data_IF_471335412075
#
_entry.id   IF_471335412075
#
_cell.length_a   1.000
_cell.length_b   1.000
_cell.length_c   1.000
_cell.angle_alpha   90.00
_cell.angle_beta   90.00
_cell.angle_gamma   90.00
#
_symmetry.space_group_name_H-M   'P 1'
#
loop_
_entity.id
_entity.type
_entity.pdbx_description
1 polymer ?
#
# COMPACT_ATOMS: atom_id res chain seq x y z
N UNK A 1 24.66 -6.22 -5.54
CA UNK A 1 23.67 -7.16 -4.42
C UNK A 1 23.02 -7.87 -5.30
N UNK A 2 22.96 -8.50 -6.29
CA UNK A 2 22.45 -9.71 -7.08
C UNK A 2 23.11 -11.08 -6.35
N UNK A 3 24.24 -10.59 -6.05
CA UNK A 3 24.88 -11.86 -5.63
C UNK A 3 24.12 -12.56 -3.73
N UNK A 4 24.57 -11.17 -3.27
CA UNK A 4 24.10 -11.42 -1.80
C UNK A 4 22.40 -11.79 -1.56
N UNK A 5 21.87 -11.23 -2.42
CA UNK A 5 20.46 -11.66 -2.74
C UNK A 5 20.25 -12.98 -2.82
N UNK A 6 20.93 -13.67 -3.86
CA UNK A 6 20.86 -15.26 -4.27
C UNK A 6 21.66 -16.21 -2.97
N UNK A 7 22.11 -15.70 -2.43
CA UNK A 7 23.15 -16.51 -1.16
C UNK A 7 22.26 -16.83 0.10
N UNK A 8 21.26 -16.61 0.12
CA UNK A 8 20.17 -16.40 1.02
C UNK A 8 19.35 -17.79 0.74
N UNK A 9 19.55 -18.61 1.98
CA UNK A 9 18.97 -19.87 1.75
C UNK A 9 17.17 -19.99 1.67
N UNK A 10 16.47 -18.66 1.54
CA UNK A 10 15.14 -18.23 1.77
C UNK A 10 15.34 -17.87 0.29
N UNK A 11 15.77 -17.76 -0.60
CA UNK A 11 15.53 -17.26 -1.82
C UNK A 11 15.48 -18.35 -2.87
N UNK A 12 14.41 -18.37 -3.29
CA UNK A 12 14.38 -19.30 -4.69
C UNK A 12 15.46 -18.66 -6.28
N UNK A 13 14.70 -17.45 -6.81
CA UNK A 13 15.77 -16.65 -7.41
C UNK A 13 15.52 -15.26 -7.42
N UNK A 14 16.13 -14.31 -8.31
CA UNK A 14 16.79 -13.02 -8.00
C UNK A 14 16.81 -12.50 -9.73
N UNK A 15 15.93 -11.58 -10.10
CA UNK A 15 15.57 -11.23 -11.19
C UNK A 15 15.57 -9.32 -10.82
N UNK A 16 17.01 -8.76 -11.87
CA UNK A 16 17.59 -7.81 -11.29
C UNK A 16 17.21 -7.01 -13.14
N UNK A 17 16.50 -5.64 -12.79
CA UNK A 17 16.29 -4.52 -13.62
C UNK A 17 17.51 -3.64 -13.16
N UNK A 18 18.38 -3.22 -14.12
CA UNK A 18 19.28 -2.45 -14.19
C UNK A 18 18.74 -1.37 -14.87
N UNK A 19 18.75 0.41 -14.20
CA UNK A 19 18.46 1.57 -14.46
C UNK A 19 16.97 1.62 -14.25
N UNK A 20 16.04 0.94 -13.97
CA UNK A 20 14.74 1.17 -13.04
C UNK A 20 14.62 1.10 -12.11
N UNK A 21 13.70 2.03 -10.98
CA UNK A 21 13.41 2.02 -10.27
C UNK A 21 11.58 1.94 -9.90
N UNK A 22 11.46 0.55 -9.65
CA UNK A 22 10.04 0.69 -9.07
C UNK A 22 9.18 1.63 -8.51
N UNK A 23 10.12 2.50 -7.24
CA UNK A 23 9.21 2.84 -6.40
C UNK A 23 9.43 4.40 -6.80
N UNK A 24 9.72 4.99 -8.07
CA UNK A 24 9.64 6.29 -8.99
C UNK A 24 8.95 5.37 -9.85
N UNK A 25 8.62 4.64 -10.73
CA UNK A 25 8.18 4.52 -11.42
C UNK A 25 9.22 5.13 -12.57
N UNK A 26 10.47 5.27 -12.74
CA UNK A 26 11.40 6.13 -13.65
C UNK A 26 12.44 5.06 -13.97
N UNK A 27 13.17 5.71 -15.11
CA UNK A 27 14.58 5.15 -15.62
C UNK A 27 15.25 5.83 -14.63
N UNK A 28 16.12 5.35 -13.94
CA UNK A 28 17.97 6.25 -13.07
C UNK A 28 18.85 5.41 -13.98
N UNK A 29 20.03 5.91 -14.97
CA UNK A 29 21.48 5.40 -14.45
C UNK A 29 22.16 4.71 -13.46
N UNK A 30 21.82 5.34 -12.27
CA UNK A 30 22.19 5.26 -10.63
C UNK A 30 21.19 3.85 -10.08
N UNK A 31 20.28 3.73 -10.16
CA UNK A 31 19.31 2.56 -9.82
C UNK A 31 18.81 1.42 -10.64
N UNK A 32 18.60 0.48 -9.70
CA UNK A 32 17.90 -0.71 -10.15
C UNK A 32 17.13 -1.19 -9.41
N UNK A 33 16.04 -2.17 -9.88
CA UNK A 33 15.31 -2.71 -9.24
C UNK A 33 15.46 -4.86 -8.99
N UNK A 34 15.47 -5.39 -8.42
CA UNK A 34 15.17 -6.56 -8.21
C UNK A 34 14.09 -6.81 -7.29
N UNK A 35 13.73 -7.92 -7.91
CA UNK A 35 12.44 -8.89 -7.83
C UNK A 35 13.31 -10.20 -7.19
N UNK A 36 13.06 -10.26 -5.77
CA UNK A 36 13.81 -11.38 -5.07
C UNK A 36 12.44 -12.22 -4.63
N UNK A 37 12.26 -13.51 -5.39
CA UNK A 37 11.57 -14.53 -5.11
C UNK A 37 11.82 -15.34 -4.29
N UNK A 38 10.61 -15.70 -2.85
CA UNK A 38 11.51 -16.64 -2.26
C UNK A 38 11.01 -18.12 -2.60
N UNK A 39 11.43 -19.25 -1.88
CA UNK A 39 11.20 -20.49 -1.98
C UNK A 39 9.54 -20.42 -1.60
N UNK A 40 9.08 -21.57 -2.09
CA UNK A 40 7.54 -21.82 -1.54
C UNK A 40 7.29 -22.12 0.09
N UNK A 41 6.14 -21.49 0.43
CA UNK A 41 6.06 -21.34 2.03
C UNK A 41 6.05 -22.38 2.44
N UNK A 42 5.23 -23.70 1.63
CA UNK A 42 5.94 -24.75 2.71
C UNK A 42 7.12 -25.13 2.57
N UNK A 43 8.43 -24.81 2.31
CA UNK A 43 9.62 -24.81 2.34
C UNK A 43 10.12 -24.21 3.26
N UNK A 44 9.47 -23.12 3.77
CA UNK A 44 9.79 -21.97 5.04
C UNK A 44 8.98 -21.79 6.30
N UNK A 45 8.80 -22.77 6.83
CA UNK A 45 8.31 -23.06 7.66
C UNK A 45 8.99 -21.95 9.47
N UNK A 46 10.37 -22.28 9.11
CA UNK A 46 10.61 -21.23 10.43
C UNK A 46 10.48 -19.75 10.54
N UNK A 47 10.46 -19.00 12.07
CA UNK A 47 9.80 -17.75 11.79
C UNK A 47 11.12 -16.96 11.45
N UNK A 48 12.28 -17.52 11.09
CA UNK A 48 13.67 -16.30 10.42
C UNK A 48 13.26 -16.54 8.92
N UNK A 49 12.55 -17.57 8.13
CA UNK A 49 12.32 -17.27 7.00
C UNK A 49 11.21 -16.07 6.32
N UNK A 50 10.39 -15.91 7.63
CA UNK A 50 9.01 -15.71 7.48
C UNK A 50 9.74 -13.78 6.41
N UNK A 51 9.02 -13.45 5.42
CA UNK A 51 9.57 -12.35 4.91
C UNK A 51 10.01 -11.46 5.52
N UNK A 52 9.65 -10.87 6.30
CA UNK A 52 9.59 -9.49 7.26
C UNK A 52 11.15 -9.66 7.33
N UNK A 53 11.25 -10.64 8.15
CA UNK A 53 12.48 -11.18 8.86
C UNK A 53 13.95 -11.62 7.69
N UNK A 54 13.24 -12.12 6.49
CA UNK A 54 14.26 -12.27 5.32
C UNK A 54 14.61 -10.75 5.01
N UNK A 55 13.44 -9.81 4.63
CA UNK A 55 13.93 -8.55 4.57
C UNK A 55 14.70 -7.98 5.08
N UNK A 56 14.48 -8.17 6.19
CA UNK A 56 14.94 -7.23 7.53
C UNK A 56 16.62 -7.67 7.26
N UNK A 57 16.87 -9.26 7.28
CA UNK A 57 18.46 -10.03 6.80
C UNK A 57 18.96 -9.33 6.01
N UNK A 58 18.21 -9.10 5.39
CA UNK A 58 18.77 -9.08 3.42
C UNK A 58 19.35 -7.38 3.55
N UNK A 59 18.68 -6.10 3.96
CA UNK A 59 18.84 -4.91 4.19
C UNK A 59 20.02 -4.88 5.21
N UNK A 60 20.13 -5.47 6.55
CA UNK A 60 20.97 -5.88 6.93
C UNK A 60 22.76 -6.31 6.40
N UNK A 61 22.81 -7.00 5.50
CA UNK A 61 24.04 -7.44 5.01
C UNK A 61 24.02 -6.65 3.61
N UNK A 62 23.38 -5.91 2.80
CA UNK A 62 23.47 -5.26 2.25
C UNK A 62 23.85 -3.63 2.62
N UNK A 63 23.65 -3.65 3.78
CA UNK A 63 24.44 -2.25 4.20
C UNK A 63 26.06 -2.52 4.22
N UNK A 64 25.90 -3.80 4.91
CA UNK A 64 27.59 -4.17 5.31
C UNK A 64 28.08 -4.42 4.27
N UNK A 65 28.13 -5.11 2.91
CA UNK A 65 28.59 -5.56 2.02
C UNK A 65 28.45 -5.16 0.58
N UNK A 66 27.37 -3.48 0.79
CA UNK A 66 27.46 -2.62 -0.73
C UNK A 66 27.38 -1.08 0.20
N UNK A 67 28.23 -1.05 0.71
CA UNK A 67 28.23 0.89 1.09
C UNK A 67 28.45 1.47 -0.02
N UNK A 68 28.50 1.02 -0.94
CA UNK A 68 28.30 2.58 -2.65
C UNK A 68 27.40 2.23 -2.69
N UNK A 69 26.17 1.93 -2.29
CA UNK A 69 24.73 1.58 -2.84
C UNK A 69 23.74 2.04 -1.82
N UNK A 70 22.48 2.60 -1.86
CA UNK A 70 21.73 2.56 -0.95
C UNK A 70 20.40 1.04 -1.66
N UNK A 71 20.29 0.76 -0.57
CA UNK A 71 19.23 -0.98 -0.99
C UNK A 71 18.47 -1.06 0.39
N UNK A 72 17.08 -1.39 -0.52
CA UNK A 72 16.13 -1.47 0.10
C UNK A 72 15.32 -2.78 0.15
N UNK A 73 15.46 -3.46 0.92
CA UNK A 73 14.69 -4.75 0.51
C UNK A 73 13.27 -4.44 1.43
N UNK A 74 11.76 -4.60 0.47
CA UNK A 74 10.84 -4.46 0.33
C UNK A 74 9.92 -4.97 0.45
N UNK A 75 8.42 -5.23 0.92
CA UNK A 75 7.41 -5.92 0.83
C UNK A 75 6.70 -5.54 -0.40
N UNK A 76 5.84 -6.11 -1.50
CA UNK A 76 4.76 -5.60 -1.81
C UNK A 76 3.43 -4.85 -1.26
N UNK A 77 2.98 -4.79 -1.54
CA UNK A 77 1.41 -4.31 -0.89
C UNK A 77 0.82 -4.83 -0.67
N UNK A 78 -0.47 -5.26 0.20
CA UNK A 78 -1.08 -6.19 0.72
C UNK A 78 -2.14 -6.43 -0.69
N UNK A 79 -2.47 -5.45 -1.50
CA UNK A 79 -3.53 -5.40 -2.50
C UNK A 79 -2.98 -4.82 -3.87
N UNK A 80 -3.00 -5.77 -4.53
CA UNK A 80 -2.40 -5.23 -5.71
C UNK A 80 -2.56 -4.10 -6.68
N UNK A 81 -1.79 -2.97 -6.51
CA UNK A 81 -2.28 -1.73 -7.43
C UNK A 81 -2.60 -0.55 -6.66
N UNK A 82 -2.74 -1.02 -4.64
CA UNK A 82 -2.89 -0.13 -4.13
C UNK A 82 -1.11 0.68 -3.50
N UNK A 83 -0.65 1.60 -4.22
CA UNK A 83 0.65 1.33 -3.89
C UNK A 83 1.94 0.97 -4.31
N UNK A 84 3.27 1.70 -3.97
CA UNK A 84 4.23 0.99 -4.39
C UNK A 84 5.14 -0.31 -3.40
N UNK A 85 4.88 -0.41 -2.22
CA UNK A 85 5.40 -0.98 -1.06
C UNK A 85 3.88 -1.45 0.22
N UNK A 86 4.55 -2.63 0.79
CA UNK A 86 3.98 -2.97 1.78
C UNK A 86 4.05 -1.58 3.13
N UNK A 87 3.05 -1.56 4.07
CA UNK A 87 3.18 -0.59 5.03
C UNK A 87 3.09 1.31 4.52
N UNK A 88 3.16 2.06 5.53
CA UNK A 88 2.87 3.72 5.20
C UNK A 88 3.72 3.95 4.01
N UNK A 89 2.94 4.57 3.32
CA UNK A 89 3.49 5.77 2.35
C UNK A 89 2.42 7.20 2.30
N UNK A 90 3.57 8.13 2.16
CA UNK A 90 3.15 9.67 2.33
C UNK A 90 3.89 10.53 1.24
N UNK A 91 3.40 11.19 1.09
CA UNK A 91 4.22 12.43 0.31
C UNK A 91 3.99 13.77 1.10
N UNK A 92 5.69 14.27 1.28
CA UNK A 92 5.89 15.44 2.13
C UNK A 92 5.61 16.38 0.75
N UNK A 93 4.91 17.47 0.91
CA UNK A 93 4.72 18.30 -0.24
C UNK A 93 4.91 19.84 0.04
N UNK A 94 5.67 20.28 -0.79
CA UNK A 94 5.89 21.91 -0.52
C UNK A 94 5.08 22.65 -1.49
N UNK A 95 4.01 23.96 -0.29
CA UNK A 95 3.14 24.59 -1.34
C UNK A 95 3.77 25.40 -1.88
N UNK A 96 4.87 26.10 -1.52
CA UNK A 96 5.63 26.85 -1.30
C UNK A 96 6.57 27.06 -2.94
N UNK A 97 6.39 26.04 -3.27
CA UNK A 97 7.46 25.40 -4.46
C UNK A 97 8.89 25.95 -4.59
N UNK A 98 9.42 25.98 -3.19
CA UNK A 98 11.12 26.01 -3.02
C UNK A 98 11.92 25.31 -3.81
N UNK A 99 13.13 25.50 -3.29
CA UNK A 99 14.16 24.53 -4.23
C UNK A 99 14.02 23.27 -4.01
N UNK A 100 14.61 22.42 -4.88
CA UNK A 100 14.53 20.64 -4.36
C UNK A 100 15.65 20.85 -2.96
N UNK A 101 16.64 21.60 -3.41
CA UNK A 101 17.13 21.38 -2.29
C UNK A 101 17.04 21.56 -0.75
N UNK A 102 16.09 22.56 -0.39
CA UNK A 102 15.14 22.83 0.19
C UNK A 102 14.29 21.55 0.65
N UNK A 103 13.50 21.22 0.08
CA UNK A 103 12.55 19.73 0.07
C UNK A 103 13.72 18.97 0.58
N UNK A 104 14.57 18.44 -0.09
CA UNK A 104 15.37 17.52 0.41
C UNK A 104 16.52 17.34 1.55
N UNK A 105 16.09 18.90 2.08
CA UNK A 105 16.73 19.34 3.63
C UNK A 105 16.16 18.81 4.74
N UNK A 106 14.51 19.80 4.38
CA UNK A 106 13.72 18.99 5.15
C UNK A 106 12.95 17.66 5.16
N UNK A 107 13.14 17.07 3.92
CA UNK A 107 12.72 15.72 4.50
C UNK A 107 13.67 14.76 4.98
N UNK A 108 15.09 15.17 5.07
CA UNK A 108 16.01 14.34 5.91
C UNK A 108 15.82 14.49 7.05
N UNK A 109 15.62 15.85 7.76
CA UNK A 109 15.34 16.09 8.69
C UNK A 109 14.44 15.12 9.38
N UNK A 110 12.89 15.23 8.68
CA UNK A 110 11.60 14.62 8.94
C UNK A 110 11.83 13.39 9.20
N UNK A 111 12.45 12.73 8.13
CA UNK A 111 13.08 11.08 7.78
C UNK A 111 13.70 10.82 9.36
N UNK A 112 14.74 11.67 9.72
CA UNK A 112 15.72 11.45 10.93
C UNK A 112 14.88 11.43 12.14
N UNK A 113 13.68 12.54 12.22
CA UNK A 113 12.89 12.71 13.53
C UNK A 113 11.97 11.17 13.46
N UNK A 114 11.76 10.86 12.11
CA UNK A 114 10.40 9.99 11.96
C UNK A 114 11.61 8.37 12.55
N UNK A 115 12.57 7.89 12.52
CA UNK A 115 13.18 7.02 12.57
C UNK A 115 13.45 6.88 14.56
N UNK A 116 13.41 7.96 15.10
CA UNK A 116 13.39 8.35 16.37
C UNK A 116 12.18 8.45 17.04
N UNK A 117 11.02 8.35 16.24
CA UNK A 117 9.19 8.03 16.86
C UNK A 117 9.14 6.54 17.56
N UNK A 118 9.01 5.98 18.27
CA UNK A 118 9.03 4.80 19.07
C UNK A 118 7.91 4.03 18.24
N UNK A 119 7.11 4.58 17.55
CA UNK A 119 5.84 3.74 16.43
C UNK A 119 5.96 3.64 15.25
N UNK A 120 7.36 4.23 14.69
CA UNK A 120 7.86 4.27 13.45
C UNK A 120 8.58 3.16 13.17
N UNK A 121 8.96 2.23 11.91
CA UNK A 121 10.43 1.80 11.82
C UNK A 121 10.48 1.90 10.39
N UNK A 122 12.40 2.12 10.27
CA UNK A 122 12.21 2.13 8.32
C UNK A 122 11.49 2.93 7.87
N UNK A 123 11.84 4.48 8.73
CA UNK A 123 11.27 5.56 7.36
C UNK A 123 12.53 5.58 6.32
N UNK A 124 12.22 5.82 5.35
CA UNK A 124 13.05 6.39 4.44
C UNK A 124 12.47 7.09 3.17
N UNK A 125 13.45 7.52 2.30
CA UNK A 125 12.67 8.15 0.65
C UNK A 125 13.77 8.02 -0.13
N UNK A 126 13.06 7.97 -1.26
CA UNK A 126 14.07 7.37 -2.69
C UNK A 126 14.65 9.29 -3.52
N UNK A 127 13.88 10.00 -2.93
CA UNK A 127 13.95 11.42 -3.14
C UNK A 127 15.78 11.87 -3.00
N UNK A 128 15.91 12.17 -4.08
CA UNK A 128 17.36 12.74 -3.89
C UNK A 128 17.77 14.30 -5.18
N UNK A 129 17.99 15.29 -4.31
CA UNK A 129 18.16 16.76 -4.81
C UNK A 129 19.64 17.19 -5.53
N UNK A 130 20.49 16.04 -4.64
CA UNK A 130 21.69 16.21 -5.15
C UNK A 130 22.48 15.25 -6.12
N UNK A 131 22.12 15.04 -6.90
CA UNK A 131 22.23 14.45 -8.47
C UNK A 131 22.99 14.95 -9.30
N UNK A 132 24.11 14.86 -9.38
CA UNK A 132 25.36 15.33 -10.61
C UNK A 132 24.85 15.25 -12.16
N UNK A 133 24.51 16.30 -12.55
CA UNK A 133 23.78 16.57 -13.79
C UNK A 133 24.36 17.49 -14.84
N UNK A 134 24.63 17.97 -15.91
CA UNK A 134 24.48 18.60 -16.84
C UNK A 134 24.08 19.87 -17.27
N UNK A 135 23.91 20.82 -17.31
CA UNK A 135 22.80 21.66 -17.60
C UNK A 135 23.91 22.45 -18.90
N UNK A 136 22.56 22.00 -20.17
CA UNK A 136 23.31 22.41 -21.21
C UNK A 136 22.50 23.97 -21.66
N UNK A 137 23.30 24.95 -22.21
CA UNK A 137 23.02 26.29 -22.56
C UNK A 137 23.26 26.16 -24.43
N UNK A 138 22.17 26.57 -24.26
CA UNK A 138 22.03 26.56 -26.27
C UNK A 138 22.16 28.38 -26.15
N UNK A 139 23.20 28.94 -27.22
CA UNK A 139 23.09 30.10 -27.61
C UNK A 139 21.90 29.87 -29.23
N UNK A 140 21.13 30.37 -28.75
CA UNK A 140 20.14 30.35 -29.59
C UNK A 140 20.09 31.71 -31.03
N UNK A 141 20.84 32.28 -30.45
CA UNK A 141 20.84 33.56 -31.43
C UNK A 141 21.98 33.00 -32.27
N UNK A 142 23.05 32.80 -32.02
CA UNK A 142 24.22 31.93 -33.08
C UNK A 142 23.40 31.26 -33.85
N UNK A 143 22.82 29.84 -33.06
CA UNK A 143 22.67 29.13 -33.46
C UNK A 143 21.22 29.56 -35.27
N UNK A 144 20.99 30.52 -34.77
CA UNK A 144 19.74 31.38 -35.36
C UNK A 144 20.64 31.73 -37.01
N UNK A 145 21.87 32.59 -36.11
CA UNK A 145 22.13 33.22 -37.57
C UNK A 145 23.21 32.04 -38.44
N UNK A 146 23.90 30.67 -37.89
CA UNK A 146 24.30 29.84 -38.68
C UNK A 146 23.43 28.87 -39.05
N UNK A 147 21.66 29.12 -39.14
CA UNK A 147 21.33 28.52 -39.51
C UNK A 147 20.58 27.60 -39.24
N UNK A 148 21.02 26.82 -37.90
CA UNK A 148 20.98 25.66 -37.31
C UNK A 148 19.58 25.97 -36.83
N UNK A 149 18.29 24.92 -36.82
CA UNK A 149 17.62 25.01 -36.12
C UNK A 149 17.52 24.07 -34.89
N UNK A 150 16.79 24.71 -33.45
CA UNK A 150 16.92 24.17 -32.16
C UNK A 150 16.16 23.11 -32.21
N UNK A 151 15.47 22.33 -33.18
CA UNK A 151 15.06 21.32 -32.85
C UNK A 151 16.04 19.97 -33.28
N UNK A 152 16.94 20.44 -34.34
CA UNK A 152 18.06 19.64 -34.83
C UNK A 152 19.05 19.50 -33.67
N UNK A 153 19.03 20.40 -33.44
CA UNK A 153 20.35 20.61 -31.70
C UNK A 153 19.76 19.62 -30.82
N UNK A 154 18.42 19.86 -30.50
CA UNK A 154 17.93 19.09 -29.21
C UNK A 154 18.10 17.52 -29.80
N UNK A 155 17.50 17.09 -31.25
CA UNK A 155 17.41 15.71 -31.53
C UNK A 155 18.73 15.30 -31.45
N UNK A 156 19.69 15.50 -31.92
CA UNK A 156 21.22 15.26 -32.14
C UNK A 156 21.57 15.24 -30.51
N UNK A 157 21.15 16.18 -29.73
CA UNK A 157 21.59 15.72 -28.38
C UNK A 157 20.87 14.68 -27.55
N UNK A 158 19.56 14.50 -28.03
CA UNK A 158 18.72 13.00 -27.39
C UNK A 158 19.73 11.89 -28.34
N UNK A 159 19.47 12.13 -29.72
CA UNK A 159 20.14 10.46 -30.77
C UNK A 159 21.63 10.34 -30.04
N UNK A 160 22.68 11.24 -29.95
CA UNK A 160 24.01 10.98 -29.88
C UNK A 160 24.33 10.65 -27.79
N UNK A 161 23.77 11.89 -27.12
CA UNK A 161 24.34 11.05 -25.72
C UNK A 161 22.65 10.53 -24.79
N UNK A 162 21.88 10.59 -25.56
CA UNK A 162 20.79 10.31 -24.60
C UNK A 162 20.65 8.91 -25.50
N UNK A 163 19.08 8.46 -25.80
CA UNK A 163 18.89 7.69 -27.19
C UNK A 163 17.39 7.51 -27.13
N UNK A 164 17.48 8.02 -28.78
CA UNK A 164 17.05 8.52 -29.74
C UNK A 164 15.83 6.90 -30.53
N UNK A 165 14.54 6.89 -29.61
CA UNK A 165 13.43 6.18 -30.05
C UNK A 165 13.15 5.96 -31.37
N UNK A 166 13.63 5.22 -32.55
CA UNK A 166 13.52 5.26 -34.00
C UNK A 166 11.95 5.08 -34.71
N UNK A 167 11.99 3.84 -34.05
CA UNK A 167 10.59 2.12 -34.70
C UNK A 167 10.54 1.27 -33.74
N UNK A 168 9.61 0.48 -34.16
CA UNK A 168 9.42 -0.79 -33.59
C UNK A 168 9.70 -1.85 -34.59
N UNK A 169 10.21 -3.13 -34.76
CA UNK A 169 10.08 -4.15 -35.48
C UNK A 169 9.49 -5.29 -35.09
N UNK A 170 8.23 -6.14 -35.71
CA UNK A 170 8.35 -7.17 -35.44
C UNK A 170 9.42 -8.48 -35.96
N UNK A 171 9.13 -9.62 -34.68
CA UNK A 171 9.76 -10.70 -35.44
C UNK A 171 10.11 -11.62 -33.86
N UNK A 172 9.46 -12.78 -34.49
CA UNK A 172 9.38 -14.02 -33.50
C UNK A 172 8.31 -13.94 -32.66
N UNK A 173 7.22 -13.14 -33.28
CA UNK A 173 6.15 -12.62 -32.20
C UNK A 173 6.32 -11.89 -30.77
N UNK A 174 7.12 -11.40 -31.14
CA UNK A 174 7.97 -10.08 -30.40
C UNK A 174 7.84 -8.87 -31.04
N UNK A 175 7.66 -7.36 -30.25
CA UNK A 175 7.82 -6.64 -31.05
C UNK A 175 9.07 -6.12 -30.45
N UNK A 176 10.19 -5.46 -31.14
CA UNK A 176 11.34 -5.11 -30.95
C UNK A 176 11.82 -3.31 -30.92
N UNK A 177 12.18 -2.75 -30.11
CA UNK A 177 12.50 -1.23 -29.99
C UNK A 177 13.61 -1.18 -31.20
N UNK A 178 13.91 -0.27 -31.67
CA UNK A 178 14.53 0.49 -32.71
C UNK A 178 15.46 1.40 -32.16
N UNK A 179 16.47 1.91 -31.09
CA UNK A 179 16.78 2.43 -30.41
C UNK A 179 18.10 3.29 -30.80
N UNK A 180 18.45 4.50 -31.33
CA UNK A 180 19.50 4.83 -31.79
C UNK A 180 20.65 5.78 -30.54
N UNK A 181 21.53 5.55 -30.66
CA UNK A 181 22.09 6.37 -29.38
C UNK A 181 24.17 6.08 -30.05
N UNK A 182 25.02 7.18 -29.70
CA UNK A 182 26.04 6.90 -29.77
C UNK A 182 27.18 5.78 -29.25
N UNK A 183 28.26 5.52 -29.58
CA UNK A 183 29.13 4.12 -29.19
C UNK A 183 29.52 4.81 -27.41
N UNK A 184 29.45 4.19 -26.54
CA UNK A 184 30.10 4.39 -24.83
C UNK A 184 31.15 5.43 -25.10
N UNK A 185 32.03 4.82 -26.07
CA UNK A 185 33.28 5.39 -25.86
C UNK A 185 33.68 7.35 -26.65
N UNK A 186 32.41 7.64 -27.27
CA UNK A 186 31.39 8.44 -27.67
C UNK A 186 30.71 9.70 -27.02
N UNK A 187 30.35 9.45 -25.51
CA UNK A 187 29.39 9.87 -25.11
C UNK A 187 29.55 9.86 -23.66
N UNK A 188 30.57 9.40 -23.34
CA UNK A 188 31.35 9.27 -21.68
C UNK A 188 31.77 10.44 -21.68
N UNK A 189 32.55 11.55 -21.45
CA UNK A 189 32.73 12.92 -21.56
C UNK A 189 32.29 13.89 -22.07
N UNK A 190 32.09 15.14 -21.61
CA UNK A 190 31.72 16.59 -22.08
C UNK A 190 32.49 16.79 -23.63
N UNK A 191 33.95 16.53 -23.64
CA UNK A 191 34.48 16.59 -24.85
C UNK A 191 34.17 16.08 -25.88
N UNK A 192 33.18 14.88 -25.78
CA UNK A 192 32.49 14.21 -26.95
C UNK A 192 31.63 15.23 -27.80
N UNK A 193 31.25 15.87 -27.15
CA UNK A 193 30.28 16.98 -28.00
C UNK A 193 31.19 17.85 -29.10
N UNK A 194 32.48 17.44 -29.05
CA UNK A 194 33.10 18.43 -29.81
C UNK A 194 33.14 17.42 -30.96
N UNK A 195 32.96 16.36 -31.25
CA UNK A 195 32.50 15.27 -32.61
C UNK A 195 31.34 15.41 -32.98
N UNK A 196 30.44 16.07 -32.66
CA UNK A 196 28.97 16.00 -32.95
C UNK A 196 28.95 17.07 -34.00
N UNK A 197 28.31 16.85 -35.58
CA UNK A 197 28.33 18.34 -36.10
C UNK A 197 26.51 18.11 -36.34
N UNK A 198 26.23 19.47 -36.94
CA UNK A 198 24.69 19.39 -37.05
C UNK A 198 24.88 20.21 -39.03
N UNK A 199 23.89 19.94 -39.25
CA UNK A 199 23.65 20.31 -40.61
C UNK A 199 22.55 21.84 -40.72
N UNK A 200 23.26 22.59 -41.28
CA UNK A 200 23.08 24.16 -41.09
C UNK A 200 21.77 24.26 -42.52
N UNK A 201 20.65 25.50 -42.82
CA UNK A 201 20.19 25.41 -43.51
C UNK A 201 21.15 26.01 -45.26
N UNK A 202 22.13 26.27 -45.25
CA UNK A 202 23.04 26.37 -46.52
C UNK A 202 23.91 25.18 -46.98
N UNK A 203 23.77 24.10 -46.07
CA UNK A 203 24.07 22.89 -45.91
C UNK A 203 25.84 22.68 -45.28
N UNK A 204 26.10 23.55 -44.89
CA UNK A 204 27.71 23.47 -43.68
C UNK A 204 27.57 22.79 -42.91
N UNK A 205 28.42 22.23 -41.99
CA UNK A 205 28.79 21.64 -41.16
C UNK A 205 28.91 22.08 -39.60
N UNK A 206 28.17 22.63 -38.55
CA UNK A 206 28.72 23.44 -37.75
C UNK A 206 28.63 22.70 -36.51
N UNK A 207 29.59 22.54 -35.13
CA UNK A 207 30.22 21.75 -34.66
C UNK A 207 29.00 22.17 -33.27
N UNK A 208 28.70 21.07 -32.90
CA UNK A 208 27.61 21.48 -31.68
C UNK A 208 28.09 22.21 -30.62
N UNK A 209 29.49 21.64 -30.46
CA UNK A 209 30.33 22.17 -29.19
C UNK A 209 30.51 23.83 -29.29
N UNK A 210 30.26 24.70 -30.67
CA UNK A 210 29.86 25.93 -30.96
C UNK A 210 28.88 26.94 -30.66
N UNK A 211 27.54 26.11 -30.12
CA UNK A 211 26.64 26.24 -30.20
C UNK A 211 25.71 25.96 -28.84
N UNK A 212 26.58 25.23 -27.74
CA UNK A 212 25.82 25.01 -26.79
C UNK A 212 27.64 25.09 -25.32
N UNK A 213 26.87 25.52 -24.57
CA UNK A 213 27.85 25.75 -23.00
C UNK A 213 27.10 24.68 -22.24
N UNK A 214 28.29 23.91 -21.24
CA UNK A 214 27.72 22.96 -20.86
C UNK A 214 28.18 23.65 -19.22
N UNK A 215 27.42 23.38 -18.38
CA UNK A 215 27.87 23.50 -16.89
C UNK A 215 27.40 22.64 -15.91
N UNK A 216 28.29 21.96 -14.83
CA UNK A 216 27.51 20.94 -13.80
C UNK A 216 26.54 21.35 -12.89
N UNK A 217 25.55 20.94 -12.39
CA UNK A 217 24.68 21.15 -11.81
C UNK A 217 24.47 20.23 -10.87
N UNK A 218 23.83 20.45 -9.87
CA UNK A 218 23.25 19.41 -8.79
C UNK A 218 21.44 19.51 -9.37
N UNK A 219 20.75 18.64 -9.28
CA UNK A 219 19.45 18.62 -9.53
C UNK A 219 18.63 16.74 -8.70
N UNK A 220 17.57 17.25 -8.70
CA UNK A 220 16.42 16.10 -8.12
C UNK A 220 16.98 14.90 -9.77
N UNK A 221 16.72 13.73 -9.12
CA UNK A 221 16.76 13.04 -10.23
C UNK A 221 15.43 12.41 -10.87
N UNK A 222 14.59 12.65 -10.10
CA UNK A 222 12.96 12.55 -10.66
C UNK A 222 12.73 13.47 -9.72
N UNK A 223 11.66 14.52 -10.53
CA UNK A 223 10.72 15.75 -10.17
C UNK A 223 9.44 15.29 -9.94
N UNK A 224 9.00 14.44 -8.75
CA UNK A 224 7.39 14.48 -8.68
C UNK A 224 6.63 15.61 -8.28
N UNK A 225 5.29 15.14 -8.37
CA UNK A 225 4.58 16.45 -8.27
C UNK A 225 3.20 15.53 -7.51
N UNK A 226 2.51 15.89 -6.61
CA UNK A 226 1.20 15.46 -6.34
C UNK A 226 0.08 16.66 -5.86
N UNK A 227 -1.14 16.77 -6.31
CA UNK A 227 -2.06 17.69 -6.56
C UNK A 227 -1.14 18.75 -6.90
N UNK A 228 -0.57 19.31 -8.18
CA UNK A 228 0.58 20.12 -8.39
C UNK A 228 1.33 20.83 -7.47
N UNK A 229 1.64 20.18 -6.38
CA UNK A 229 2.79 20.92 -5.80
C UNK A 229 3.56 19.86 -6.11
N UNK A 230 5.37 20.58 -5.74
CA UNK A 230 6.09 19.40 -5.65
C UNK A 230 6.50 18.38 -4.35
N UNK A 231 6.86 17.22 -4.44
CA UNK A 231 6.98 16.41 -3.47
C UNK A 231 7.92 15.00 -3.32
N UNK A 232 7.64 14.62 -2.26
CA UNK A 232 9.32 13.92 -2.22
C UNK A 232 8.21 12.71 -1.17
N UNK A 233 8.13 11.30 -1.87
CA UNK A 233 7.50 10.31 -1.28
C UNK A 233 8.25 9.82 0.29
N UNK A 234 7.73 9.48 1.08
CA UNK A 234 8.37 8.64 2.15
C UNK A 234 7.43 7.46 2.53
N UNK A 235 8.25 6.69 3.23
CA UNK A 235 7.81 5.07 3.20
C UNK A 235 7.90 5.14 4.68
N UNK A 236 7.39 4.09 5.50
CA UNK A 236 7.86 3.40 6.93
C UNK A 236 6.89 2.24 7.04
N UNK A 237 6.83 1.50 7.77
CA UNK A 237 6.80 0.61 8.29
C UNK A 237 5.99 0.71 9.95
N UNK A 238 4.73 0.49 10.97
CA UNK A 238 4.63 0.60 12.26
C UNK A 238 5.87 -0.81 12.73
N UNK A 239 6.13 -0.06 13.93
CA UNK A 239 7.30 -0.51 14.62
C UNK A 239 6.36 -1.96 15.21
N UNK A 240 7.23 -3.08 15.59
CA UNK A 240 6.81 -4.19 16.78
C UNK A 240 5.61 -3.69 17.50
N UNK A 241 4.93 -3.86 17.63
CA UNK A 241 3.42 -3.98 18.51
C UNK A 241 2.68 -2.31 18.47
N UNK A 242 2.87 -1.57 17.24
CA UNK A 242 1.97 -0.71 17.09
C UNK A 242 1.17 -1.07 16.17
N UNK A 243 0.08 -0.67 15.73
CA UNK A 243 -0.89 -0.37 14.53
C UNK A 243 -0.86 0.42 13.65
N UNK A 244 -1.15 0.28 12.53
CA UNK A 244 -0.89 1.49 11.43
C UNK A 244 -1.63 2.64 11.69
N UNK A 245 -2.99 2.56 12.17
CA UNK A 245 -3.22 3.66 12.72
C UNK A 245 -2.60 4.32 13.68
N UNK A 246 -2.07 3.50 14.47
CA UNK A 246 -1.41 4.33 15.68
C UNK A 246 0.30 5.06 15.03
N UNK A 247 0.87 4.48 13.88
CA UNK A 247 2.06 4.67 13.35
C UNK A 247 1.57 6.61 12.35
N UNK A 248 -0.14 6.37 11.35
CA UNK A 248 -0.46 7.04 11.16
C UNK A 248 -0.35 8.28 11.99
N UNK A 249 -0.99 8.35 13.13
CA UNK A 249 -1.31 9.35 13.96
C UNK A 249 0.31 9.86 14.32
N UNK A 250 1.11 9.05 14.36
CA UNK A 250 2.48 9.82 15.07
C UNK A 250 2.73 10.28 14.28
N UNK A 251 3.02 10.17 12.51
CA UNK A 251 3.36 11.03 10.96
C UNK A 251 2.41 12.66 11.02
N UNK A 252 0.73 12.32 11.65
CA UNK A 252 0.52 13.50 11.78
C UNK A 252 0.79 14.29 12.59
N UNK A 253 1.43 14.02 13.95
CA UNK A 253 1.50 14.42 15.04
C UNK A 253 3.47 15.30 15.16
N UNK A 254 4.35 14.10 14.15
CA UNK A 254 5.31 14.68 13.95
C UNK A 254 5.58 15.79 13.05
N UNK A 255 4.63 15.54 11.35
CA UNK A 255 4.64 16.68 10.46
C UNK A 255 3.63 17.86 11.49
N UNK A 256 2.76 18.15 11.96
CA UNK A 256 2.56 19.09 13.03
C UNK A 256 3.79 19.67 13.86
N UNK A 257 4.82 19.32 13.94
CA UNK A 257 5.68 19.69 14.97
C UNK A 257 7.49 20.09 14.32
N UNK A 258 7.21 19.20 13.59
CA UNK A 258 8.63 19.17 12.77
C UNK A 258 9.12 20.51 11.79
N UNK A 259 7.67 20.37 10.47
CA UNK A 259 7.36 20.39 9.50
C UNK A 259 7.20 22.54 9.25
N UNK A 260 8.24 22.84 8.73
CA UNK A 260 8.22 24.33 8.33
C UNK A 260 6.74 25.06 7.50
N UNK A 261 6.30 26.07 7.90
CA UNK A 261 5.23 26.65 7.19
C UNK A 261 5.71 26.20 5.97
N UNK A 262 4.54 25.67 4.85
CA UNK A 262 4.18 25.81 3.60
C UNK A 262 4.46 24.17 2.75
N UNK A 263 4.98 22.97 4.35
CA UNK A 263 4.76 22.17 4.27
C UNK A 263 4.18 21.54 5.37
N UNK A 264 3.72 20.11 3.98
CA UNK A 264 2.56 19.03 4.72
C UNK A 264 2.84 18.19 4.40
N UNK A 265 2.34 16.75 5.23
CA UNK A 265 1.67 15.31 4.60
C UNK A 265 0.52 15.35 3.74
N UNK A 266 0.17 14.54 2.60
CA UNK A 266 -0.59 13.54 2.26
C UNK A 266 -0.55 12.20 2.12
N UNK A 267 -1.47 11.21 2.97
CA UNK A 267 -1.56 9.67 2.21
C UNK A 267 -1.61 9.37 1.27
N UNK A 268 -1.01 8.05 0.73
CA UNK A 268 -1.16 7.43 -0.69
C UNK A 268 -1.03 5.98 -0.36
N UNK A 269 -1.55 5.69 -1.79
CA UNK A 269 -1.35 4.02 -1.43
C UNK A 269 -2.44 3.61 -0.10
N UNK A 270 -2.10 2.46 0.08
CA UNK A 270 -3.02 1.83 0.99
C UNK A 270 -3.13 2.88 2.51
N UNK A 271 -2.13 3.43 3.02
CA UNK A 271 -2.69 4.60 4.28
C UNK A 271 -3.79 5.38 3.99
N UNK A 272 -3.60 6.05 2.48
CA UNK A 272 -4.96 6.82 1.97
C UNK A 272 -6.24 5.98 2.43
N UNK A 273 -6.16 4.63 1.80
CA UNK A 273 -7.41 3.78 2.00
C UNK A 273 -7.67 3.68 3.21
N UNK A 274 -6.74 3.44 4.29
CA UNK A 274 -6.87 3.04 5.57
C UNK A 274 -7.50 4.40 6.34
N UNK A 275 -7.22 5.62 5.84
CA UNK A 275 -7.24 6.47 6.62
C UNK A 275 -8.78 7.03 6.37
N UNK A 276 -9.23 7.33 5.15
CA UNK A 276 -10.43 7.13 4.16
C UNK A 276 -11.89 6.40 4.73
N UNK A 277 -11.02 4.90 4.93
CA UNK A 277 -11.98 3.85 5.62
C UNK A 277 -12.44 4.05 6.86
N UNK A 278 -11.18 4.59 7.44
CA UNK A 278 -11.60 4.60 9.24
C UNK A 278 -12.32 6.12 9.41
N UNK A 279 -12.37 7.35 8.68
CA UNK A 279 -13.69 8.23 8.55
C UNK A 279 -14.72 7.84 8.60
N UNK A 280 -15.07 7.09 7.60
CA UNK A 280 -16.50 6.48 7.17
C UNK A 280 -16.82 5.41 7.50
N UNK A 281 -16.00 4.15 8.22
CA UNK A 281 -16.31 3.07 9.23
C UNK A 281 -17.49 3.04 9.86
N UNK A 282 -17.35 4.69 10.90
CA UNK A 282 -18.92 4.42 11.60
C UNK A 282 -20.08 5.12 10.67
N UNK A 283 -20.05 5.58 9.42
CA UNK A 283 -21.07 5.61 9.01
C UNK A 283 -21.79 4.38 8.49
N UNK A 284 -20.87 3.88 7.71
CA UNK A 284 -21.48 2.32 7.38
C UNK A 284 -21.98 1.62 8.43
N UNK A 285 -20.81 1.50 9.43
CA UNK A 285 -21.80 0.75 10.85
C UNK A 285 -23.03 1.38 10.73
N UNK A 286 -22.95 2.27 10.45
CA UNK A 286 -24.53 2.25 11.45
C UNK A 286 -25.55 2.42 10.45
N UNK A 287 -25.57 2.97 8.81
CA UNK A 287 -26.18 2.14 8.07
C UNK A 287 -26.27 0.79 7.58
N UNK A 288 -25.63 0.23 8.15
CA UNK A 288 -25.64 -0.73 7.72
C UNK A 288 -26.72 -2.11 9.05
N UNK A 289 -26.48 -1.20 10.51
CA UNK A 289 -27.39 -1.68 11.36
C UNK A 289 -28.74 -0.97 11.71
N UNK A 290 -28.84 0.30 10.78
CA UNK A 290 -30.02 1.02 10.24
C UNK A 290 -30.63 0.12 9.37
N UNK A 291 -30.08 -0.50 8.46
CA UNK A 291 -30.95 -1.08 7.21
C UNK A 291 -30.92 -2.44 7.60
N UNK A 292 -30.66 -3.25 8.24
CA UNK A 292 -30.84 -4.29 8.78
C UNK A 292 -32.04 -4.10 9.88
N UNK A 293 -32.12 -3.21 11.02
CA UNK A 293 -33.08 -2.97 11.48
C UNK A 293 -34.64 -2.35 10.92
N UNK A 294 -34.10 -2.04 10.07
CA UNK A 294 -35.38 -1.73 9.03
C UNK A 294 -36.04 -2.64 8.24
N UNK A 295 -35.09 -3.49 8.05
CA UNK A 295 -35.98 -4.89 7.40
C UNK A 295 -36.32 -5.77 8.23
N UNK A 296 -36.10 -6.15 9.19
CA UNK A 296 -36.48 -6.98 10.79
C UNK A 296 -37.83 -5.93 10.56
N UNK A 297 -38.04 -4.50 10.69
CA UNK A 297 -39.10 -3.97 11.19
C UNK A 297 -40.21 -4.58 10.04
N UNK A 298 -40.05 -4.53 8.74
CA UNK A 298 -40.23 -4.84 7.36
C UNK A 298 -41.45 -6.29 7.67
N UNK A 299 -40.33 -7.40 8.43
CA UNK A 299 -40.22 -8.75 8.05
C UNK A 299 -41.38 -9.14 9.37
N UNK A 300 -41.02 -8.77 10.31
CA UNK A 300 -41.38 -9.19 11.92
C UNK A 300 -42.69 -7.80 11.85
N UNK A 301 -43.40 -7.08 10.97
CA UNK A 301 -44.20 -6.06 11.42
C UNK A 301 -44.61 -5.36 12.80
N UNK A 302 -43.36 -4.97 12.74
CA UNK A 302 -43.20 -4.23 14.80
C UNK A 302 -41.99 -3.91 15.01
N UNK A 303 -42.16 -2.63 15.64
CA UNK A 303 -40.70 -1.79 15.68
C UNK A 303 -40.35 -2.36 17.22
N UNK A 304 -40.62 -3.16 18.15
CA UNK A 304 -40.29 -3.31 19.13
C UNK A 304 -39.41 -4.42 19.08
N UNK A 305 -40.20 -5.99 18.09
CA UNK A 305 -39.21 -7.65 17.93
C UNK A 305 -37.78 -7.44 17.22
N UNK A 306 -37.28 -6.54 16.36
CA UNK A 306 -36.39 -5.63 15.92
C UNK A 306 -35.02 -5.46 17.01
N UNK A 307 -35.06 -4.62 17.95
CA UNK A 307 -34.25 -4.45 19.07
C UNK A 307 -33.80 -5.30 20.08
N UNK A 308 -34.65 -6.55 19.72
CA UNK A 308 -34.26 -8.20 20.75
C UNK A 308 -33.18 -8.95 19.75
N UNK A 309 -33.35 -8.68 18.52
CA UNK A 309 -32.19 -9.53 17.48
C UNK A 309 -31.29 -8.28 17.61
N UNK A 310 -30.83 -7.42 17.54
CA UNK A 310 -30.06 -6.46 17.27
C UNK A 310 -29.41 -6.28 18.21
N UNK A 311 -29.58 -6.48 19.24
CA UNK A 311 -28.66 -6.48 21.02
C UNK A 311 -27.34 -7.72 20.79
N UNK A 312 -28.07 -8.49 19.92
CA UNK A 312 -26.91 -9.53 19.91
C UNK A 312 -25.40 -9.08 19.22
N UNK A 313 -26.00 -8.10 17.95
CA UNK A 313 -24.77 -7.86 17.30
C UNK A 313 -23.30 -7.10 18.39
N UNK A 314 -23.43 -6.65 19.74
CA UNK A 314 -22.54 -5.90 20.08
C UNK A 314 -21.93 -6.82 21.17
N UNK A 315 -22.37 -8.45 21.26
CA UNK A 315 -21.95 -9.02 21.78
C UNK A 315 -21.04 -10.39 20.70
N UNK A 316 -21.51 -10.18 19.37
CA UNK A 316 -20.80 -10.45 18.17
C UNK A 316 -19.38 -9.86 17.60
N UNK A 317 -19.69 -8.13 18.36
CA UNK A 317 -18.34 -7.65 17.89
C UNK A 317 -17.59 -7.74 18.97
N UNK A 318 -17.96 -7.71 20.34
CA UNK A 318 -17.12 -8.28 21.28
C UNK A 318 -16.27 -9.47 21.36
N UNK A 319 -16.70 -10.61 20.77
CA UNK A 319 -16.27 -11.68 20.89
C UNK A 319 -15.08 -11.18 19.76
N UNK A 320 -15.46 -10.59 18.52
CA UNK A 320 -14.15 -10.30 17.38
C UNK A 320 -13.42 -9.66 18.17
N UNK A 321 -13.68 -8.51 18.82
CA UNK A 321 -12.29 -7.80 18.94
C UNK A 321 -11.38 -8.77 20.10
N UNK A 322 -11.87 -9.38 21.41
CA UNK A 322 -11.50 -10.62 21.83
C UNK A 322 -10.91 -11.57 21.46
N UNK A 323 -10.92 -12.27 20.17
CA UNK A 323 -10.08 -12.17 19.11
C UNK A 323 -8.86 -12.27 18.31
N UNK A 324 -9.47 -10.50 18.03
CA UNK A 324 -8.27 -9.84 17.41
C UNK A 324 -6.75 -9.54 18.48
N UNK A 325 -7.14 -9.21 19.65
CA UNK A 325 -6.26 -9.08 20.52
C UNK A 325 -5.83 -10.48 20.95
N UNK A 326 -6.49 -11.12 21.51
CA UNK A 326 -5.82 -12.55 21.63
C UNK A 326 -4.74 -13.39 20.28
N UNK A 327 -4.93 -13.19 18.99
CA UNK A 327 -4.12 -12.89 18.38
C UNK A 327 -3.20 -11.97 17.48
N UNK A 328 -2.91 -11.01 18.50
CA UNK A 328 -2.49 -9.85 18.16
C UNK A 328 -2.82 -9.08 16.71
N UNK A 329 -3.57 -9.41 16.31
CA UNK A 329 -3.73 -9.07 14.67
C UNK A 329 -4.76 -7.54 15.15
N UNK A 330 -4.18 -6.67 14.14
CA UNK A 330 -4.68 -5.09 14.36
C UNK A 330 -6.37 -5.18 13.84
N UNK A 331 -6.68 -4.12 14.12
CA UNK A 331 -7.88 -3.86 13.69
C UNK A 331 -7.73 -3.26 12.15
N UNK A 332 -7.81 -3.54 11.23
CA UNK A 332 -7.47 -3.18 10.09
C UNK A 332 -8.64 -3.15 9.13
N UNK A 333 -8.34 -2.54 7.68
CA UNK A 333 -9.48 -2.39 6.92
C UNK A 333 -9.76 -3.75 6.41
N UNK A 334 -9.48 -5.13 6.67
CA UNK A 334 -9.99 -6.54 6.56
C UNK A 334 -10.78 -6.82 7.77
N UNK A 335 -10.45 -6.90 8.65
CA UNK A 335 -10.83 -6.65 10.12
C UNK A 335 -11.99 -5.78 10.23
N UNK A 336 -12.36 -4.79 9.57
CA UNK A 336 -13.79 -3.93 9.75
C UNK A 336 -14.49 -4.71 8.54
N UNK A 337 -13.97 -4.72 8.01
CA UNK A 337 -15.00 -5.46 6.85
C UNK A 337 -16.02 -6.94 7.47
N UNK A 338 -15.11 -7.63 7.83
CA UNK A 338 -15.47 -8.72 8.81
C UNK A 338 -16.28 -8.53 9.57
N UNK A 339 -16.03 -6.89 10.35
CA UNK A 339 -17.02 -6.59 10.76
C UNK A 339 -18.78 -6.31 10.97
N UNK A 340 -18.51 -5.76 9.67
CA UNK A 340 -19.85 -5.51 8.62
C UNK A 340 -20.42 -6.98 8.67
N UNK A 341 -19.46 -7.99 7.85
CA UNK A 341 -20.29 -9.19 7.73
C UNK A 341 -21.04 -9.89 8.99
N UNK A 342 -20.34 -9.48 9.69
CA UNK A 342 -20.85 -10.16 11.21
C UNK A 342 -22.00 -9.55 12.00
N UNK A 343 -22.16 -8.83 11.03
CA UNK A 343 -24.02 -7.96 11.99
C UNK A 343 -24.98 -8.48 11.14
N UNK A 344 -24.89 -9.04 9.86
CA UNK A 344 -25.81 -9.97 8.75
C UNK A 344 -26.09 -11.10 10.13
N UNK A 345 -24.74 -11.90 9.90
CA UNK A 345 -24.69 -13.11 10.41
C UNK A 345 -24.73 -13.23 11.90
N UNK A 346 -24.77 -12.83 12.90
CA UNK A 346 -25.35 -12.41 14.31
C UNK A 346 -26.91 -12.60 14.42
N UNK A 347 -27.60 -11.62 13.47
CA UNK A 347 -28.59 -11.63 13.61
C UNK A 347 -29.32 -12.78 12.96
N UNK A 348 -28.66 -13.35 12.06
CA UNK A 348 -29.77 -14.77 11.52
C UNK A 348 -30.03 -15.62 12.34
N UNK A 349 -29.03 -15.78 13.51
CA UNK A 349 -28.94 -16.93 14.83
C UNK A 349 -30.30 -16.52 15.75
N UNK A 350 -30.30 -14.94 16.09
CA UNK A 350 -31.47 -14.29 16.42
C UNK A 350 -32.71 -14.20 15.81
N UNK A 351 -32.84 -14.09 14.59
CA UNK A 351 -34.39 -14.55 14.00
C UNK A 351 -34.79 -15.78 13.57
N UNK A 352 -34.02 -16.89 14.21
CA UNK A 352 -34.17 -18.17 14.05
C UNK A 352 -35.22 -18.41 15.27
N UNK A 353 -34.84 -18.03 16.53
CA UNK A 353 -35.35 -18.19 17.94
C UNK A 353 -36.86 -16.73 18.26
N UNK A 354 -36.66 -15.84 17.62
CA UNK A 354 -37.49 -14.73 17.86
C UNK A 354 -38.53 -14.73 16.98
N UNK A 355 -38.76 -15.23 15.85
CA UNK A 355 -39.81 -15.80 15.01
C UNK A 355 -40.56 -16.80 15.32
N UNK A 356 -40.05 -18.02 16.22
CA UNK A 356 -40.95 -19.08 17.13
C UNK A 356 -41.17 -18.53 18.36
N UNK A 357 -40.41 -17.47 18.67
CA UNK A 357 -40.87 -16.89 19.84
C UNK A 357 -42.60 -16.09 19.90
N UNK A 358 -42.61 -15.36 18.55
CA UNK A 358 -43.17 -14.60 17.87
C UNK A 358 -44.75 -15.25 17.74
N UNK A 359 -44.79 -16.79 17.15
CA UNK A 359 -45.58 -17.49 16.70
C UNK A 359 -46.13 -18.03 17.90
N UNK A 360 -45.43 -18.59 18.99
CA UNK A 360 -46.24 -19.30 19.51
C UNK A 360 -46.93 -18.35 20.78
N UNK A 361 -46.54 -16.61 20.69
CA UNK A 361 -47.40 -15.86 21.76
C UNK A 361 -48.60 -15.66 20.94
N UNK A 362 -48.12 -15.44 19.68
CA UNK A 362 -49.42 -14.92 18.63
C UNK A 362 -50.74 -15.79 18.04
N UNK A 363 -49.55 -17.13 17.61
CA UNK A 363 -50.99 -17.92 17.53
C UNK A 363 -51.64 -19.36 18.24
N UNK A 364 -50.40 -19.16 19.57
CA UNK A 364 -51.09 -20.45 20.67
C UNK A 364 -51.52 -19.28 22.12
N UNK A 365 -51.34 -18.21 22.10
CA UNK A 365 -51.53 -17.49 23.03
C UNK A 365 -50.73 -17.70 24.39
N UNK A 366 -49.60 -18.22 23.90
CA UNK A 366 -48.78 -18.14 24.88
C UNK A 366 -48.01 -17.31 25.65
N UNK A 367 -47.43 -16.97 27.62
CA UNK A 367 -47.41 -16.18 27.73
C UNK A 367 -45.53 -15.59 27.23
N UNK A 368 -44.95 -14.73 27.64
CA UNK A 368 -44.07 -14.28 26.80
C UNK A 368 -42.85 -15.43 27.31
N UNK A 369 -42.19 -15.19 28.73
CA UNK A 369 -41.36 -15.89 28.76
C UNK A 369 -41.61 -17.28 28.18
N UNK A 370 -42.42 -17.93 28.74
CA UNK A 370 -42.68 -19.36 27.89
C UNK A 370 -42.91 -19.58 27.06
N UNK A 371 -43.45 -18.43 26.05
CA UNK A 371 -42.84 -18.77 24.20
C UNK A 371 -41.45 -18.41 24.28
N UNK A 372 -40.94 -17.56 24.68
CA UNK A 372 -39.12 -17.48 24.59
C UNK A 372 -38.41 -18.67 25.11
N UNK A 373 -38.70 -19.25 25.94
CA UNK A 373 -37.68 -20.18 26.68
C UNK A 373 -38.46 -21.35 25.80
N UNK A 374 -39.50 -21.76 25.39
CA UNK A 374 -39.73 -22.73 24.80
C UNK A 374 -39.27 -22.57 22.77
N UNK A 375 -39.07 -21.52 22.45
CA UNK A 375 -38.89 -21.57 20.85
C UNK A 375 -36.68 -21.04 21.29
N UNK A 376 -36.39 -20.75 22.30
CA UNK A 376 -34.69 -21.19 22.63
C UNK A 376 -34.23 -22.55 22.74
N UNK A 377 -35.28 -23.51 23.35
CA UNK A 377 -35.25 -25.06 23.16
C UNK A 377 -34.97 -26.07 22.06
N UNK A 378 -36.50 -25.82 21.31
CA UNK A 378 -36.94 -25.80 20.16
C UNK A 378 -35.79 -25.30 18.98
N UNK A 379 -35.35 -24.43 18.85
CA UNK A 379 -34.47 -23.68 17.79
C UNK A 379 -32.82 -24.10 17.99
N UNK A 380 -32.49 -24.27 19.32
CA UNK A 380 -31.23 -24.29 19.97
C UNK A 380 -30.57 -25.39 19.00
N UNK A 381 -30.82 -26.42 18.51
CA UNK A 381 -30.03 -27.78 17.84
C UNK A 381 -30.06 -26.74 16.04
N UNK A 382 -31.07 -26.28 15.98
CA UNK A 382 -30.91 -25.49 14.56
C UNK A 382 -30.15 -24.47 14.38
N UNK A 383 -29.82 -23.57 15.41
CA UNK A 383 -29.43 -22.61 15.47
C UNK A 383 -27.75 -22.99 15.77
N UNK A 384 -27.22 -23.75 16.29
CA UNK A 384 -25.87 -24.50 16.63
C UNK A 384 -25.55 -25.68 15.64
N UNK A 385 -26.31 -25.92 14.36
CA UNK A 385 -25.68 -26.62 13.59
C UNK A 385 -25.52 -25.77 12.36
N UNK A 386 -26.95 -24.28 12.25
CA UNK A 386 -25.80 -23.39 10.89
C UNK A 386 -25.20 -23.10 11.28
N UNK A 387 -24.30 -22.03 13.04
CA UNK A 387 -23.40 -21.34 13.44
C UNK A 387 -21.86 -22.63 13.55
N UNK A 388 -22.40 -23.61 13.64
CA UNK A 388 -21.04 -24.74 13.63
C UNK A 388 -20.47 -24.98 12.26
N UNK A 389 -21.46 -24.84 11.11
CA UNK A 389 -21.49 -24.85 9.72
C UNK A 389 -20.99 -24.22 9.08
N UNK A 390 -21.11 -23.02 9.86
CA UNK A 390 -20.20 -21.54 9.08
C UNK A 390 -19.18 -21.26 9.93
N UNK A 391 -19.05 -21.79 10.92
CA UNK A 391 -17.71 -21.56 12.08
C UNK A 391 -16.57 -22.50 11.34
N UNK A 392 -17.34 -23.88 11.02
CA UNK A 392 -16.34 -24.91 9.71
C UNK A 392 -15.88 -24.41 8.65
N UNK A 393 -16.56 -23.63 8.15
CA UNK A 393 -16.86 -22.79 6.87
C UNK A 393 -15.60 -21.81 6.92
N UNK A 394 -15.56 -20.82 7.72
CA UNK A 394 -14.55 -20.34 7.67
C UNK A 394 -13.34 -20.39 8.40
N UNK A 395 -12.84 -21.37 8.89
CA UNK A 395 -11.56 -22.40 9.39
C UNK A 395 -10.56 -21.86 8.28
N UNK A 396 -10.54 -22.31 7.02
CA UNK A 396 -9.53 -21.95 6.36
C UNK A 396 -9.18 -20.77 6.19
N UNK A 397 -9.60 -20.01 6.03
CA UNK A 397 -9.44 -18.36 6.25
C UNK A 397 -8.74 -17.80 7.33
N UNK A 398 -9.41 -18.50 8.67
CA UNK A 398 -8.38 -18.71 9.88
C UNK A 398 -6.62 -18.96 10.02
N UNK A 399 -6.77 -20.05 9.02
CA UNK A 399 -5.50 -20.63 9.06
C UNK A 399 -4.69 -20.53 7.59
N UNK A 400 -5.38 -19.00 6.82
CA UNK A 400 -4.70 -19.15 5.55
C UNK A 400 -2.90 -18.95 5.62
N UNK A 401 -2.85 -19.62 4.13
CA UNK A 401 -1.27 -19.30 4.50
C UNK A 401 -1.12 -18.89 3.00
N UNK A 402 0.18 -18.13 2.84
CA UNK A 402 0.58 -17.53 1.07
C UNK A 402 0.46 -16.41 0.73
N UNK A 403 0.27 -15.76 0.19
CA UNK A 403 0.16 -14.63 -0.76
C UNK A 403 -1.41 -14.10 -0.16
N UNK A 404 -1.81 -12.94 0.25
CA UNK A 404 -2.77 -12.39 0.78
C UNK A 404 -3.26 -12.88 2.01
N UNK A 405 -2.49 -13.96 2.45
CA UNK A 405 -3.07 -14.90 3.99
C UNK A 405 -3.02 -13.18 4.88
N UNK A 406 -2.63 -12.16 5.49
CA UNK A 406 -2.72 -11.13 6.32
C UNK A 406 -4.06 -11.26 6.36
N UNK A 407 -5.12 -10.61 4.78
CA UNK A 407 -6.00 -10.35 4.98
C UNK A 407 -6.64 -11.39 5.29
N UNK A 408 -6.82 -12.93 4.37
CA UNK A 408 -8.21 -13.55 4.92
C UNK A 408 -7.98 -14.06 6.23
N UNK A 409 -6.59 -13.97 6.83
CA UNK A 409 -6.51 -14.00 8.28
C UNK A 409 -7.25 -13.27 9.34
N UNK A 410 -7.25 -11.96 8.46
CA UNK A 410 -7.79 -10.69 9.18
C UNK A 410 -9.34 -10.74 10.01
N UNK A 411 -10.15 -11.21 8.30
CA UNK A 411 -10.89 -10.91 8.09
C UNK A 411 -11.72 -12.81 8.84
N UNK A 412 -10.77 -13.73 8.78
CA UNK A 412 -11.21 -15.02 8.84
C UNK A 412 -11.14 -15.01 10.73
N UNK A 413 -10.43 -14.54 11.32
CA UNK A 413 -10.42 -14.16 12.74
C UNK A 413 -11.41 -13.20 13.34
N UNK A 414 -12.06 -12.09 12.70
CA UNK A 414 -12.27 -11.60 13.25
C UNK A 414 -14.08 -11.79 13.51
N UNK A 415 -14.39 -12.90 12.21
CA UNK A 415 -15.80 -13.41 11.73
C UNK A 415 -15.96 -14.71 12.22
N UNK A 416 -14.75 -15.18 12.77
CA UNK A 416 -14.46 -17.07 13.53
C UNK A 416 -15.25 -16.06 15.33
N UNK A 417 -14.56 -15.51 15.69
CA UNK A 417 -14.28 -15.08 16.83
C UNK A 417 -16.17 -14.30 17.17
N UNK A 418 -16.06 -13.53 16.40
CA UNK A 418 -17.67 -12.73 16.47
C UNK A 418 -18.60 -13.79 16.51
N UNK A 419 -18.79 -14.79 15.35
CA UNK A 419 -19.69 -15.97 15.79
C UNK A 419 -19.82 -16.85 16.83
N UNK A 420 -18.43 -17.04 17.13
CA UNK A 420 -18.51 -18.02 18.25
C UNK A 420 -18.75 -17.21 19.24
N UNK A 421 -18.76 -16.13 19.78
CA UNK A 421 -19.60 -15.39 20.75
C UNK A 421 -20.84 -15.62 20.84
N UNK A 422 -21.65 -14.82 19.54
CA UNK A 422 -22.83 -15.09 18.74
C UNK A 422 -23.49 -16.28 19.41
N UNK A 423 -22.68 -17.25 19.01
CA UNK A 423 -23.10 -18.30 19.36
C UNK A 423 -23.25 -18.83 20.83
N UNK A 424 -21.94 -19.25 21.47
CA UNK A 424 -21.89 -19.50 22.46
C UNK A 424 -22.81 -18.56 23.76
N UNK A 425 -22.62 -16.50 24.06
CA UNK A 425 -23.22 -15.94 24.74
C UNK A 425 -24.77 -15.28 24.18
N UNK A 426 -24.39 -15.37 22.90
CA UNK A 426 -25.98 -14.30 21.84
C UNK A 426 -26.92 -15.75 22.01
N UNK A 427 -26.97 -16.98 22.09
CA UNK A 427 -27.74 -17.74 22.07
C UNK A 427 -28.39 -17.86 23.00
N UNK A 428 -27.82 -17.53 24.63
CA UNK A 428 -28.34 -17.67 25.78
C UNK A 428 -29.23 -16.66 26.10
N UNK A 429 -28.59 -15.26 25.39
CA UNK A 429 -29.21 -14.06 25.63
C UNK A 429 -30.42 -13.92 24.96
N UNK A 430 -30.90 -14.49 23.78
CA UNK A 430 -31.97 -13.55 22.43
C UNK A 430 -33.43 -14.17 23.58
N UNK A 431 -33.54 -15.47 23.81
CA UNK A 431 -34.71 -15.46 24.84
C UNK A 431 -35.18 -14.46 25.35
N UNK A 432 -33.99 -14.00 26.36
CA UNK A 432 -34.20 -12.88 27.20
C UNK A 432 -34.23 -11.27 27.05
N UNK A 433 -33.78 -11.23 25.15
CA UNK A 433 -34.35 -10.04 24.76
C UNK A 433 -35.67 -10.04 24.26
N UNK A 434 -35.86 -11.32 23.82
CA UNK A 434 -37.32 -11.16 23.26
C UNK A 434 -38.30 -11.14 24.86
#
# INVERSE_FOLDING_TARGET
VTRIMAEDPSVETVTSITGFSILTGAMASNGGTLFVVLKHWDERTESEELVFNVARRLNGRAIQEVPEAQVFAITPPAVPGMGSVGGLELLLQDSLSRSPAELASVLNNFIVDGNQTPSLQSVFSTYRANVPQYYIDVDRVKAKNLGVSLNEIFMTLQAQMGSLYINDFNKFGQTYKVIMQSESGYRSDLSDLDYFYLKSASGDMVPLSTLVTTRPILGPDVAQRYNLFRAASVRAAPAPGYSTGQAMNAFEDLADLTLPDGYRIEWTGMAYQEREAGSTAVFAFTLALLFVYLFLVAQFESWSIPFAIILVVPMAIGGAIVALLSTGVALNLYAQIGLVLLIGMAAKNAILIVEVAKTRREEMGEEIKVAAREAGRLRFRAVCMTAISFILGILPLVFAAGAGAFGQRSLGITVFGGMLAALLVGTFFIPGFY
#
